data_IF_897005594035
#
_entry.id   IF_897005594035
#
_cell.length_a   1.000
_cell.length_b   1.000
_cell.length_c   1.000
_cell.angle_alpha   90.00
_cell.angle_beta   90.00
_cell.angle_gamma   90.00
#
_symmetry.space_group_name_H-M   'P 1'
#
loop_
_entity.id
_entity.type
_entity.pdbx_description
1 polymer ?
#
# COMPACT_ATOMS: atom_id res chain seq x y z
N UNK A 1 -4.41 22.76 25.92
CA UNK A 1 -5.18 21.76 26.28
C UNK A 1 -6.05 21.22 25.13
N UNK A 2 -5.64 21.38 23.65
CA UNK A 2 -5.95 21.30 22.62
C UNK A 2 -4.88 20.63 21.72
N UNK A 3 -4.51 19.90 20.85
CA UNK A 3 -5.70 19.14 20.07
C UNK A 3 -4.68 17.61 20.24
N UNK A 4 -4.65 16.84 21.04
CA UNK A 4 -4.91 15.51 21.34
C UNK A 4 -6.09 14.80 20.56
N UNK A 5 -6.87 15.21 19.70
CA UNK A 5 -7.52 14.48 18.64
C UNK A 5 -6.48 14.24 17.78
N UNK A 6 -6.40 13.11 18.26
CA UNK A 6 -5.28 12.59 17.09
C UNK A 6 -5.42 12.21 15.77
N UNK A 7 -4.70 11.88 15.00
CA UNK A 7 -5.45 12.23 12.95
C UNK A 7 -6.15 10.57 12.94
N UNK A 8 -5.21 9.52 13.66
CA UNK A 8 -6.10 8.25 14.33
C UNK A 8 -7.51 8.52 14.54
N UNK A 9 -7.73 8.82 15.56
CA UNK A 9 -9.18 8.93 16.42
C UNK A 9 -9.95 9.87 14.88
N UNK A 10 -9.55 10.61 14.12
CA UNK A 10 -10.56 11.04 12.85
C UNK A 10 -10.08 9.79 12.12
N UNK A 11 -9.23 9.47 11.39
CA UNK A 11 -9.06 8.15 10.36
C UNK A 11 -9.87 7.08 11.01
N UNK A 12 -10.28 6.74 12.28
CA UNK A 12 -11.12 5.76 13.14
C UNK A 12 -13.02 6.12 12.54
N UNK A 13 -12.74 7.52 12.44
CA UNK A 13 -14.56 8.03 12.70
C UNK A 13 -14.62 8.23 11.04
N UNK A 14 -13.62 8.26 10.58
CA UNK A 14 -14.18 8.72 9.15
C UNK A 14 -13.92 6.96 8.14
N UNK A 15 -13.18 5.85 8.50
CA UNK A 15 -13.69 4.93 7.88
C UNK A 15 -14.76 4.27 8.32
N UNK A 16 -15.69 4.14 9.24
CA UNK A 16 -17.21 3.81 9.67
C UNK A 16 -18.20 4.66 8.88
N UNK A 17 -17.54 5.89 8.27
CA UNK A 17 -18.51 6.78 7.57
C UNK A 17 -19.28 6.02 6.20
N UNK A 18 -20.55 5.60 6.20
CA UNK A 18 -21.27 5.00 4.88
C UNK A 18 -21.07 5.89 3.51
N UNK A 19 -20.33 5.10 2.24
CA UNK A 19 -19.68 6.33 1.29
C UNK A 19 -18.63 6.59 1.58
N UNK A 20 -17.56 6.20 2.72
CA UNK A 20 -15.84 6.70 1.94
C UNK A 20 -15.76 5.48 1.73
N UNK A 21 -14.80 5.58 0.59
CA UNK A 21 -13.89 4.62 0.04
C UNK A 21 -12.58 4.61 0.62
N UNK A 22 -11.97 3.45 1.12
CA UNK A 22 -10.71 3.57 1.87
C UNK A 22 -9.71 3.40 1.26
N UNK A 23 -10.32 3.15 -0.18
CA UNK A 23 -8.86 2.72 -0.74
C UNK A 23 -8.70 3.93 -1.63
N UNK A 24 -9.89 5.27 -1.45
CA UNK A 24 -9.52 6.33 -2.34
C UNK A 24 -8.13 6.92 -2.50
N UNK A 25 -7.35 7.08 -3.36
CA UNK A 25 -6.31 7.56 -3.45
C UNK A 25 -6.22 8.54 -3.88
N UNK A 26 -5.61 10.12 -2.96
CA UNK A 26 -5.47 11.19 -3.00
C UNK A 26 -4.94 11.97 -4.46
N UNK A 27 -5.12 12.49 -5.25
CA UNK A 27 -4.85 12.61 -6.77
C UNK A 27 -3.40 13.64 -6.48
N UNK A 28 -3.18 14.58 -5.60
CA UNK A 28 -2.09 15.05 -5.71
C UNK A 28 -1.02 14.10 -5.05
N UNK A 29 -1.34 13.60 -4.08
CA UNK A 29 0.17 12.56 -3.52
C UNK A 29 -0.23 11.14 -3.66
N UNK A 30 -0.84 10.68 -4.58
CA UNK A 30 -1.21 9.32 -4.65
C UNK A 30 -1.38 7.80 -3.69
N UNK A 31 -1.02 8.79 -2.25
CA UNK A 31 -1.29 8.19 -1.42
C UNK A 31 -2.71 7.69 -0.99
N UNK A 32 -3.02 6.29 -0.76
CA UNK A 32 -4.55 5.54 -0.21
C UNK A 32 -3.89 5.92 1.39
N UNK A 33 -4.87 5.48 2.01
CA UNK A 33 -5.31 5.71 3.84
C UNK A 33 -3.84 4.59 4.29
N UNK A 34 -3.95 3.46 3.93
CA UNK A 34 -3.03 2.47 3.95
C UNK A 34 -1.52 2.97 3.82
N UNK A 35 -0.88 3.39 2.75
CA UNK A 35 0.03 3.92 2.72
C UNK A 35 0.65 5.18 3.13
N UNK A 36 -0.51 6.22 3.25
CA UNK A 36 -0.16 7.26 4.21
C UNK A 36 0.15 6.60 5.95
N UNK A 37 -0.09 5.70 6.73
CA UNK A 37 -0.22 5.00 7.89
C UNK A 37 0.87 4.17 7.82
N UNK A 38 1.39 3.63 6.70
CA UNK A 38 3.29 3.38 6.73
C UNK A 38 4.21 4.49 6.91
N UNK A 39 3.81 5.41 5.64
CA UNK A 39 4.54 6.75 6.15
C UNK A 39 4.47 7.41 7.30
N UNK A 40 3.78 6.88 8.10
CA UNK A 40 3.94 7.52 9.56
C UNK A 40 3.79 6.99 10.75
N UNK A 41 4.47 5.55 10.13
CA UNK A 41 4.92 4.25 11.16
C UNK A 41 3.90 4.02 11.85
N UNK A 42 2.55 4.09 11.70
CA UNK A 42 1.43 4.13 12.71
C UNK A 42 0.70 2.84 12.55
N UNK A 43 1.26 1.98 13.23
CA UNK A 43 1.24 0.48 13.19
C UNK A 43 -0.05 0.50 13.79
N UNK A 44 -0.58 0.99 14.68
CA UNK A 44 -2.49 0.59 14.90
C UNK A 44 -3.39 1.38 14.05
N UNK A 45 -2.66 2.45 13.63
CA UNK A 45 -4.10 2.55 12.01
C UNK A 45 -3.31 1.74 10.54
N UNK A 46 -2.70 0.94 10.36
CA UNK A 46 -2.18 -0.04 9.55
C UNK A 46 -3.10 -1.56 10.04
N UNK A 47 -2.95 -1.79 11.50
CA UNK A 47 -3.93 -2.89 11.78
C UNK A 47 -5.51 -2.44 10.96
N UNK A 48 -6.07 -1.34 12.13
CA UNK A 48 -7.24 -0.91 11.74
C UNK A 48 -8.07 -0.94 10.30
N UNK A 49 -7.06 -0.55 9.21
CA UNK A 49 -7.38 -0.72 8.17
C UNK A 49 -7.25 -1.81 7.41
N UNK A 50 -6.26 -2.70 7.41
CA UNK A 50 -6.18 -4.20 7.68
C UNK A 50 -7.49 -4.67 7.82
N UNK A 51 -7.84 -4.34 9.01
CA UNK A 51 -9.34 -5.18 9.38
C UNK A 51 -10.79 -4.39 8.51
N UNK A 52 -10.44 -3.52 7.77
CA UNK A 52 -11.34 -2.87 7.11
C UNK A 52 -11.92 -4.08 5.92
N UNK A 53 -13.17 -3.86 5.65
CA UNK A 53 -13.74 -5.08 4.48
C UNK A 53 -13.82 -3.95 3.71
N UNK A 54 -13.00 -4.36 2.53
CA UNK A 54 -12.61 -4.22 1.37
C UNK A 54 -11.24 -3.44 0.88
N UNK A 55 -10.65 -3.44 2.11
CA UNK A 55 -9.33 -2.88 1.67
C UNK A 55 -8.47 -3.78 0.66
N UNK A 56 -7.33 -2.57 0.11
CA UNK A 56 -6.91 -3.11 -1.19
C UNK A 56 -5.83 -3.24 -0.57
N UNK A 57 -4.70 -4.67 -0.41
CA UNK A 57 -3.88 -5.01 0.46
C UNK A 57 -2.67 -4.48 -0.36
N UNK A 58 -3.09 -4.59 -1.80
CA UNK A 58 -1.86 -4.12 -2.94
C UNK A 58 -1.63 -2.86 -3.76
N UNK A 59 -2.63 -2.05 -2.57
CA UNK A 59 -3.10 -0.90 -3.32
C UNK A 59 -1.43 0.36 -3.61
N UNK A 60 -1.39 0.45 -4.42
CA UNK A 60 -0.14 1.44 -5.10
C UNK A 60 0.20 2.82 -4.66
N UNK A 61 1.55 3.39 -4.02
CA UNK A 61 1.18 4.65 -3.72
C UNK A 61 1.90 5.45 -4.96
N UNK A 62 2.35 6.55 -4.56
CA UNK A 62 2.63 7.91 -5.53
C UNK A 62 3.79 7.12 -6.31
N UNK A 63 4.53 6.23 -6.00
CA UNK A 63 5.77 5.72 -6.45
C UNK A 63 5.47 4.29 -7.18
N UNK A 64 4.20 4.06 -7.45
CA UNK A 64 4.07 2.38 -7.71
C UNK A 64 4.64 1.18 -6.69
N UNK A 65 4.68 1.69 -5.26
CA UNK A 65 4.83 0.71 -4.75
C UNK A 65 3.67 0.07 -3.43
N UNK A 66 3.85 -1.01 -3.33
CA UNK A 66 2.56 -1.76 -2.62
C UNK A 66 3.08 -1.30 -1.15
N UNK A 67 1.84 -1.79 -0.61
CA UNK A 67 2.34 -2.03 1.28
C UNK A 67 3.34 -2.61 1.32
N UNK A 68 3.33 -3.49 1.03
CA UNK A 68 4.45 -4.55 1.44
C UNK A 68 5.89 -4.14 1.12
N UNK A 69 6.40 -3.60 0.14
CA UNK A 69 7.75 -2.68 -0.20
C UNK A 69 8.18 -1.63 0.82
N UNK A 70 6.53 -0.33 0.90
CA UNK A 70 6.60 0.60 2.00
C UNK A 70 7.54 -0.09 3.19
N UNK A 71 6.66 -1.04 3.81
CA UNK A 71 6.81 -1.70 5.06
C UNK A 71 8.24 -2.37 5.20
N UNK A 72 8.73 -2.95 4.58
CA UNK A 72 10.15 -3.70 3.84
C UNK A 72 11.44 -2.11 3.74
N UNK A 73 10.99 -1.27 2.93
CA UNK A 73 11.34 -0.12 3.19
C UNK A 73 12.10 0.41 4.52
N UNK A 74 11.09 0.72 5.28
CA UNK A 74 10.92 1.19 6.19
C UNK A 74 11.12 0.49 7.53
N UNK A 75 11.35 -0.80 7.18
CA UNK A 75 11.87 -1.75 8.14
C UNK A 75 10.99 -2.23 9.14
N UNK A 76 9.74 -1.91 9.09
CA UNK A 76 9.10 -2.00 10.18
C UNK A 76 8.31 -3.37 10.04
N UNK A 77 8.85 -4.49 10.42
CA UNK A 77 8.64 -5.97 10.65
C UNK A 77 7.40 -6.65 10.96
N UNK A 78 7.17 -5.68 11.76
CA UNK A 78 5.67 -5.81 12.55
C UNK A 78 4.85 -5.78 11.31
N UNK A 79 4.34 -4.57 10.42
CA UNK A 79 3.46 -4.56 10.14
C UNK A 79 3.69 -5.26 8.03
N UNK A 80 5.10 -5.73 7.83
CA UNK A 80 5.54 -6.11 7.36
C UNK A 80 4.79 -8.04 7.31
N UNK A 81 4.79 -8.45 8.12
CA UNK A 81 4.39 -9.73 8.82
C UNK A 81 2.86 -10.19 8.62
N UNK A 82 2.43 -8.85 9.48
CA UNK A 82 0.63 -8.46 9.69
C UNK A 82 0.16 -8.28 7.82
N UNK A 83 0.83 -7.97 6.84
CA UNK A 83 0.38 -7.35 5.22
C UNK A 83 0.48 -8.95 4.95
N UNK A 84 1.80 -9.66 5.19
CA UNK A 84 1.72 -11.25 4.45
C UNK A 84 0.69 -12.15 5.41
N UNK A 85 0.53 -11.93 6.53
CA UNK A 85 -0.75 -12.55 6.64
C UNK A 85 -1.83 -12.24 6.11
N UNK A 86 -1.81 -11.27 5.77
CA UNK A 86 -3.51 -10.98 5.21
C UNK A 86 -3.44 -11.10 3.54
N UNK A 87 -2.37 -12.05 3.25
CA UNK A 87 -2.26 -12.34 2.04
C UNK A 87 -1.40 -11.47 0.85
N UNK A 88 -0.79 -10.49 1.13
CA UNK A 88 0.01 -9.47 0.48
C UNK A 88 0.94 -10.34 -0.27
N UNK A 89 1.14 -9.68 -1.77
CA UNK A 89 2.10 -10.63 -2.79
C UNK A 89 3.48 -10.15 -2.45
N UNK A 90 3.98 -10.92 -1.92
CA UNK A 90 5.44 -10.95 -1.61
C UNK A 90 6.09 -11.14 -2.91
N UNK A 91 5.88 -11.35 -3.95
CA UNK A 91 6.52 -11.13 -5.21
C UNK A 91 6.23 -9.98 -6.33
N UNK A 92 5.29 -8.98 -5.80
CA UNK A 92 5.22 -7.71 -6.37
C UNK A 92 6.31 -7.35 -6.48
N UNK A 93 6.49 -6.94 -8.34
CA UNK A 93 7.16 -6.39 -8.67
C UNK A 93 6.85 -4.48 -9.13
N UNK A 94 8.03 -3.69 -8.68
CA UNK A 94 8.00 -2.33 -8.78
C UNK A 94 8.10 -2.10 -10.22
N UNK A 95 6.87 -1.61 -10.85
CA UNK A 95 6.00 -1.60 -11.97
C UNK A 95 6.49 0.12 -12.47
N UNK A 96 7.83 0.66 -11.96
CA UNK A 96 8.32 1.68 -12.92
C UNK A 96 8.29 1.98 -14.19
N UNK A 97 7.37 2.50 -14.55
CA UNK A 97 6.82 3.02 -15.88
C UNK A 97 6.46 2.02 -17.00
N UNK A 98 5.61 1.83 -18.13
CA UNK A 98 5.79 1.13 -19.12
C UNK A 98 6.77 0.49 -19.81
N UNK A 99 7.49 1.65 -20.31
CA UNK A 99 8.96 1.68 -20.81
C UNK A 99 9.99 0.81 -19.99
N UNK A 100 10.21 0.60 -19.10
CA UNK A 100 10.71 -0.83 -18.48
C UNK A 100 10.39 -2.12 -18.77
N UNK A 101 8.99 -2.17 -18.61
CA UNK A 101 8.59 -3.45 -18.76
C UNK A 101 8.30 -3.29 -20.07
N UNK A 102 8.41 -3.32 -21.08
CA UNK A 102 8.30 -3.26 -22.44
C UNK A 102 9.73 -3.95 -22.79
N UNK A 103 10.42 -3.43 -22.18
CA UNK A 103 11.82 -4.09 -22.40
C UNK A 103 11.93 -4.96 -21.67
N UNK A 104 11.61 -5.83 -20.80
CA UNK A 104 11.73 -6.63 -19.97
C UNK A 104 11.09 -7.73 -20.99
N UNK A 105 9.66 -7.87 -21.50
CA UNK A 105 9.03 -8.38 -22.16
C UNK A 105 10.02 -8.58 -23.52
N UNK A 106 10.39 -8.07 -24.19
CA UNK A 106 11.29 -7.93 -25.41
C UNK A 106 12.58 -9.12 -25.17
N UNK A 107 13.44 -9.13 -23.88
CA UNK A 107 14.09 -9.36 -23.65
C UNK A 107 14.40 -11.35 -23.64
N UNK A 108 12.99 -12.08 -23.48
CA UNK A 108 12.44 -12.99 -23.36
C UNK A 108 11.69 -13.51 -24.82
N UNK A 109 12.25 -13.33 -25.70
CA UNK A 109 12.06 -14.00 -27.04
C UNK A 109 13.33 -15.26 -26.89
N UNK A 110 13.13 -15.57 -26.53
CA UNK A 110 14.43 -17.04 -26.90
C UNK A 110 14.16 -17.52 -27.73
N UNK A 111 15.43 -17.25 -28.23
CA UNK A 111 15.89 -18.29 -29.76
C UNK A 111 15.81 -19.59 -29.28
N UNK A 112 14.77 -20.52 -29.69
CA UNK A 112 14.54 -21.67 -29.42
C UNK A 112 13.97 -22.27 -30.96
N UNK A 113 15.00 -23.19 -31.78
CA UNK A 113 15.25 -23.94 -32.76
C UNK A 113 14.98 -23.16 -34.25
N UNK A 114 16.28 -23.57 -34.84
CA UNK A 114 16.89 -24.00 -36.55
C UNK A 114 18.13 -24.55 -36.30
#
# INVERSE_FOLDING_TARGET
MASQFNYEELVELFIGIEGIDVNQRREVIGHAALSWALYHHNEGLVRLLLDTPGIDIEILDAWDRTPLMLAAEFGIITVAELLLDHGANVNARFVASPALSYAADEGHQEVDGA
#
